data_IF_031679939711
#
_entry.id   IF_031679939711
#
_cell.length_a   1.000
_cell.length_b   1.000
_cell.length_c   1.000
_cell.angle_alpha   90.00
_cell.angle_beta   90.00
_cell.angle_gamma   90.00
#
_symmetry.space_group_name_H-M   'P 1'
#
loop_
_entity.id
_entity.type
_entity.pdbx_description
1 polymer ?
#
# COMPACT_ATOMS: atom_id res chain seq x y z
N UNK A 1 13.04 -1.91 -8.97
CA UNK A 1 11.66 -1.77 -8.61
C UNK A 1 11.61 -0.55 -8.58
N UNK A 2 10.90 -0.10 -9.69
CA UNK A 2 11.14 2.11 -9.53
C UNK A 2 10.58 2.19 -8.73
N UNK A 3 10.26 3.81 -9.13
CA UNK A 3 9.23 4.58 -7.83
C UNK A 3 7.90 4.30 -7.83
N UNK A 4 7.40 4.21 -9.31
CA UNK A 4 5.99 4.38 -9.30
C UNK A 4 6.04 2.88 -8.44
N UNK A 5 6.43 1.63 -8.79
CA UNK A 5 5.63 0.75 -8.37
C UNK A 5 6.28 0.70 -6.56
N UNK A 6 7.20 1.28 -6.08
CA UNK A 6 7.43 1.40 -5.09
C UNK A 6 5.97 2.02 -4.30
N UNK A 7 5.76 2.84 -4.51
CA UNK A 7 4.73 3.87 -4.34
C UNK A 7 2.84 3.18 -4.62
N UNK A 8 3.10 2.60 -5.63
CA UNK A 8 2.00 1.35 -5.41
C UNK A 8 1.89 0.55 -4.36
N UNK A 9 2.96 0.17 -4.26
CA UNK A 9 3.35 -1.12 -3.15
C UNK A 9 2.36 -0.81 -1.55
N UNK A 10 3.41 0.58 -1.79
CA UNK A 10 3.47 1.58 -0.07
C UNK A 10 1.79 1.65 0.05
N UNK A 11 1.16 2.12 -1.06
CA UNK A 11 -0.23 2.13 -0.79
C UNK A 11 -1.46 1.05 -0.43
N UNK A 12 -0.91 -0.26 -1.58
CA UNK A 12 -1.52 -1.34 -1.28
C UNK A 12 -1.30 -2.28 0.38
N UNK A 13 0.02 -1.91 0.55
CA UNK A 13 0.37 -2.03 2.14
C UNK A 13 0.08 -1.50 3.56
N UNK A 14 -0.30 -0.18 2.97
CA UNK A 14 -1.07 0.66 3.96
C UNK A 14 -2.72 0.26 4.15
N UNK A 15 -3.63 -0.30 2.69
CA UNK A 15 -4.94 -0.66 2.76
C UNK A 15 -5.31 -2.11 3.44
N UNK A 16 -3.91 -2.99 2.74
CA UNK A 16 -4.16 -4.51 2.96
C UNK A 16 -2.87 -5.46 3.75
N UNK A 17 -2.10 -4.44 4.46
CA UNK A 17 -1.08 -5.02 4.97
C UNK A 17 -1.51 -5.61 6.19
N UNK A 18 -2.26 -5.62 7.17
CA UNK A 18 -2.78 -5.87 8.07
C UNK A 18 -2.89 -7.09 7.82
N UNK A 19 -3.08 -8.12 6.37
CA UNK A 19 -3.41 -9.14 6.20
C UNK A 19 -1.87 -10.40 6.01
N UNK A 20 -0.66 -9.58 6.14
CA UNK A 20 0.62 -10.10 5.84
C UNK A 20 0.67 -10.65 7.45
N UNK A 21 1.45 -11.75 7.34
CA UNK A 21 1.99 -12.02 8.72
C UNK A 21 3.17 -11.25 8.89
N UNK A 22 3.97 -11.22 10.33
CA UNK A 22 4.56 -10.25 11.26
C UNK A 22 5.73 -9.96 9.94
N UNK A 23 6.04 -11.34 9.85
CA UNK A 23 7.54 -11.84 9.52
C UNK A 23 7.45 -10.81 7.91
N UNK A 24 6.58 -11.12 6.87
CA UNK A 24 6.32 -10.94 5.64
C UNK A 24 6.06 -8.91 5.32
N UNK A 25 5.60 -8.17 6.38
CA UNK A 25 5.47 -6.67 6.92
C UNK A 25 7.10 -6.78 6.79
N UNK A 26 7.45 -7.18 7.72
CA UNK A 26 8.60 -6.92 8.09
C UNK A 26 9.94 -7.06 7.05
N UNK A 27 9.79 -7.65 6.32
CA UNK A 27 10.68 -8.23 4.76
C UNK A 27 10.32 -7.36 3.79
N UNK A 28 8.54 -7.17 3.87
CA UNK A 28 8.61 -6.10 2.74
C UNK A 28 8.55 -4.58 3.10
N UNK A 29 8.52 -4.35 4.52
CA UNK A 29 8.67 -2.85 4.96
C UNK A 29 10.66 -2.60 4.30
N UNK A 30 11.57 -3.71 4.75
CA UNK A 30 12.82 -3.74 4.23
C UNK A 30 13.44 -3.45 3.23
N UNK A 31 12.64 -4.20 2.03
CA UNK A 31 12.52 -4.22 0.91
C UNK A 31 12.03 -2.60 -0.04
N UNK A 32 10.62 -2.66 0.35
CA UNK A 32 10.56 -1.55 -0.16
C UNK A 32 10.84 -0.11 0.26
N UNK A 33 10.32 0.33 1.96
CA UNK A 33 10.34 1.56 2.26
C UNK A 33 11.87 1.81 2.50
N UNK A 34 12.63 0.79 2.80
CA UNK A 34 14.51 1.23 3.22
C UNK A 34 15.04 1.00 2.05
N UNK A 35 14.88 0.06 0.98
CA UNK A 35 15.37 0.09 -0.25
C UNK A 35 16.37 -0.59 -0.01
N UNK A 36 16.21 -1.70 0.89
CA UNK A 36 17.59 -2.92 1.11
C UNK A 36 17.13 -3.89 -0.60
N UNK A 37 18.53 -4.23 -0.50
CA UNK A 37 18.68 -5.44 -2.01
C UNK A 37 18.11 -7.03 -0.38
N UNK A 38 18.03 -8.09 -1.75
CA UNK A 38 18.09 -9.28 -1.10
C UNK A 38 18.44 -9.77 -0.62
N UNK A 39 19.92 -9.62 -0.96
CA UNK A 39 21.39 -10.20 0.04
C UNK A 39 21.03 -9.02 0.92
N UNK A 40 21.02 -8.18 1.21
CA UNK A 40 20.93 -7.08 2.51
C UNK A 40 19.86 -7.51 3.53
N UNK A 41 18.63 -7.70 3.18
CA UNK A 41 17.64 -8.82 3.86
C UNK A 41 17.80 -10.06 4.58
N UNK A 42 18.69 -10.97 3.35
CA UNK A 42 18.83 -12.32 3.53
C UNK A 42 19.83 -11.96 4.70
N UNK A 43 20.94 -11.36 5.05
CA UNK A 43 21.92 -11.12 6.16
C UNK A 43 21.12 -10.60 7.44
N UNK A 44 20.27 -9.26 7.37
CA UNK A 44 19.98 -8.58 8.44
C UNK A 44 18.91 -9.79 9.51
N UNK A 45 18.17 -11.07 8.37
CA UNK A 45 17.24 -11.73 8.90
C UNK A 45 17.99 -13.08 9.07
N UNK A 46 19.17 -13.30 8.56
CA UNK A 46 19.55 -14.90 8.89
C UNK A 46 18.94 -16.22 8.02
N UNK A 47 18.57 -15.90 6.87
CA UNK A 47 17.92 -16.43 5.81
C UNK A 47 18.24 -16.44 4.60
N UNK A 48 17.65 -17.34 3.48
CA UNK A 48 18.18 -17.07 1.98
C UNK A 48 17.80 -16.26 1.38
N UNK A 49 18.31 -15.62 0.35
CA UNK A 49 17.87 -14.22 -0.77
C UNK A 49 16.74 -15.67 -1.55
N UNK A 50 16.45 -16.62 -1.73
CA UNK A 50 15.50 -17.57 -2.33
C UNK A 50 14.09 -17.28 -1.45
N UNK A 51 14.63 -17.14 0.31
CA UNK A 51 13.34 -17.04 1.15
C UNK A 51 12.80 -15.68 1.45
N UNK A 52 13.79 -14.67 1.16
CA UNK A 52 13.47 -13.28 1.06
C UNK A 52 12.58 -12.63 -0.37
N UNK A 53 13.01 -13.46 -1.60
CA UNK A 53 12.15 -13.33 -2.11
C UNK A 53 10.65 -13.71 -2.68
N UNK A 54 10.51 -15.61 -2.36
CA UNK A 54 9.90 -16.01 -2.11
C UNK A 54 8.75 -15.30 -1.18
N UNK A 55 9.09 -14.35 -0.02
CA UNK A 55 8.43 -13.40 0.90
C UNK A 55 8.08 -12.55 0.18
N UNK A 56 8.59 -11.93 -0.55
CA UNK A 56 8.40 -10.59 -0.93
C UNK A 56 7.22 -10.58 -2.11
N UNK A 57 7.32 -11.64 -3.08
CA UNK A 57 6.50 -12.07 -4.27
C UNK A 57 5.23 -12.88 -3.37
N UNK A 58 5.19 -14.00 -2.65
CA UNK A 58 3.86 -14.00 -1.82
C UNK A 58 3.04 -12.57 -1.22
N UNK A 59 3.76 -12.16 -0.68
CA UNK A 59 3.43 -10.41 -0.07
C UNK A 59 2.61 -9.93 -0.90
N UNK A 60 3.30 -9.54 -2.01
CA UNK A 60 2.81 -8.77 -3.08
C UNK A 60 1.55 -9.30 -3.81
N UNK A 61 1.37 -10.42 -3.74
CA UNK A 61 0.70 -11.24 -4.77
C UNK A 61 -0.78 -10.91 -4.10
N UNK A 62 -0.58 -11.57 -2.58
CA UNK A 62 -1.74 -11.21 -1.17
C UNK A 62 -2.30 -9.67 -1.56
N UNK A 63 -1.34 -8.64 -1.43
CA UNK A 63 -2.01 -7.18 -1.93
C UNK A 63 -3.03 -7.07 -2.77
N UNK A 64 -2.09 -7.90 -3.87
CA UNK A 64 -2.97 -7.46 -5.62
C UNK A 64 -4.07 -7.85 -5.47
N UNK A 65 -3.56 -9.40 -4.73
CA UNK A 65 -5.09 -10.38 -5.03
C UNK A 65 -6.27 -9.44 -4.29
N UNK A 66 -5.94 -9.15 -2.93
CA UNK A 66 -6.80 -8.16 -2.03
C UNK A 66 -7.85 -7.15 -3.19
N UNK A 67 -7.03 -6.49 -3.35
CA UNK A 67 -7.19 -5.18 -4.30
C UNK A 67 -8.13 -5.58 -5.05
N UNK A 68 -7.81 -6.70 -6.14
CA UNK A 68 -8.62 -7.31 -7.38
C UNK A 68 -9.96 -8.01 -6.95
N UNK A 69 -10.18 -8.00 -5.51
CA UNK A 69 -11.22 -8.68 -5.29
C UNK A 69 -12.14 -7.50 -4.48
N UNK A 70 -11.79 -6.29 -3.62
CA UNK A 70 -11.99 -5.37 -2.70
C UNK A 70 -12.20 -3.88 -3.37
N UNK A 71 -11.26 -3.76 -4.24
CA UNK A 71 -11.29 -2.24 -4.64
C UNK A 71 -11.37 -1.38 -4.35
N UNK A 72 -11.12 -1.24 -2.24
CA UNK A 72 -10.72 -0.40 -1.54
C UNK A 72 -10.05 1.01 -2.30
N UNK A 73 -8.80 0.80 -2.55
CA UNK A 73 -7.94 1.37 -2.97
C UNK A 73 -8.82 2.71 -3.95
N UNK A 74 -8.78 1.93 -5.19
CA UNK A 74 -9.40 1.97 -6.66
C UNK A 74 -11.22 3.54 -5.74
N UNK A 75 -11.38 2.67 -5.10
CA UNK A 75 -12.94 3.16 -4.45
C UNK A 75 -12.54 4.57 -3.88
N UNK A 76 -11.91 4.46 -2.99
CA UNK A 76 -11.11 5.54 -2.20
C UNK A 76 -10.62 6.71 -2.95
N UNK A 77 -9.77 6.47 -4.13
CA UNK A 77 -9.45 7.45 -4.99
C UNK A 77 -10.39 8.05 -5.84
N UNK A 78 -11.29 7.11 -6.17
CA UNK A 78 -12.77 7.75 -7.25
C UNK A 78 -13.18 9.05 -6.39
N UNK A 79 -13.69 8.30 -4.71
CA UNK A 79 -14.40 9.13 -4.21
C UNK A 79 -13.80 10.55 -3.82
N UNK A 80 -12.40 10.55 -3.49
CA UNK A 80 -11.72 11.69 -3.36
C UNK A 80 -12.18 12.25 -4.39
N UNK A 81 -11.48 12.24 -5.89
CA UNK A 81 -12.04 12.71 -6.85
C UNK A 81 -13.41 13.24 -7.14
N UNK A 82 -14.18 12.61 -6.92
CA UNK A 82 -15.82 12.97 -7.00
C UNK A 82 -15.94 14.30 -6.01
N UNK A 83 -15.77 14.02 -4.76
CA UNK A 83 -15.64 15.41 -3.46
C UNK A 83 -14.81 16.67 -4.57
N UNK A 84 -13.82 16.36 -4.54
CA UNK A 84 -12.88 17.47 -5.41
C UNK A 84 -13.81 18.06 -5.92
N UNK A 85 -13.90 17.25 -7.15
CA UNK A 85 -14.73 18.31 -8.51
C UNK A 85 -16.12 18.55 -8.04
N UNK A 86 -16.83 18.14 -6.67
CA UNK A 86 -18.03 19.05 -6.53
C UNK A 86 -17.77 20.44 -6.29
N UNK A 87 -19.07 21.40 -6.98
CA UNK A 87 -18.95 22.67 -6.74
C UNK A 87 -19.74 23.28 -5.27
N UNK A 88 -19.20 24.19 -5.07
CA UNK A 88 -19.87 24.65 -3.88
C UNK A 88 -20.64 24.60 -3.05
N UNK A 89 -21.98 24.66 -3.96
CA UNK A 89 -23.72 24.91 -4.13
C UNK A 89 -23.86 23.16 -4.07
N UNK A 90 -22.72 22.22 -4.19
CA UNK A 90 -23.52 20.69 -3.95
C UNK A 90 -22.60 20.43 -2.84
N UNK A 91 -22.00 20.96 -2.57
CA UNK A 91 -21.05 21.01 -0.87
C UNK A 91 -20.15 21.54 -0.27
N UNK A 92 -21.01 21.97 0.59
CA UNK A 92 -19.94 23.24 1.16
C UNK A 92 -18.02 23.09 1.52
N UNK A 93 -17.21 23.60 1.76
CA UNK A 93 -15.63 23.62 1.44
C UNK A 93 -15.45 22.63 2.77
N UNK A 94 -16.29 23.45 3.80
CA UNK A 94 -15.74 22.57 5.22
C UNK A 94 -15.72 21.27 5.42
N UNK A 95 -17.32 20.34 4.79
CA UNK A 95 -17.50 19.28 4.82
C UNK A 95 -16.79 18.23 3.42
N UNK A 96 -16.38 19.35 2.42
CA UNK A 96 -15.34 18.50 1.54
C UNK A 96 -14.52 18.40 1.97
N UNK A 97 -13.77 19.06 3.07
CA UNK A 97 -12.24 18.88 3.17
C UNK A 97 -12.39 17.98 4.73
N UNK A 98 -13.49 18.00 5.46
CA UNK A 98 -13.42 16.99 6.28
C UNK A 98 -13.36 15.53 5.55
N UNK A 99 -14.31 15.68 4.27
CA UNK A 99 -14.67 13.97 3.67
C UNK A 99 -13.22 13.35 3.50
N UNK A 100 -12.68 14.56 2.98
CA UNK A 100 -11.27 14.33 2.22
C UNK A 100 -9.90 14.01 3.33
N UNK A 101 -9.85 14.25 4.25
CA UNK A 101 -9.28 14.19 5.78
C UNK A 101 -9.62 12.82 6.58
N UNK A 102 -11.14 12.63 6.62
CA UNK A 102 -11.28 11.17 6.62
C UNK A 102 -10.82 10.26 5.47
N UNK A 103 -10.93 10.63 4.64
CA UNK A 103 -10.53 9.32 3.72
C UNK A 103 -8.94 9.13 3.46
N UNK A 104 -8.37 10.22 4.06
CA UNK A 104 -6.78 10.20 3.69
C UNK A 104 -5.87 9.73 5.05
N UNK A 105 -6.90 9.35 6.22
CA UNK A 105 -6.03 8.69 7.25
C UNK A 105 -5.88 7.21 6.99
#
# INVERSE_FOLDING_TARGET
MNLEERVQIAILNKYYGALLTNRQQSILSMYVDNNLSLAEVSDELGISRQAVKDAIDNSLLTLKQTEERLHFVGKDAKLKEIIKNKAPNQIDEATKLELIAYLED
#
